data_IF_627817449109
#
_entry.id   IF_627817449109
#
_cell.length_a   1.000
_cell.length_b   1.000
_cell.length_c   1.000
_cell.angle_alpha   90.00
_cell.angle_beta   90.00
_cell.angle_gamma   90.00
#
_symmetry.space_group_name_H-M   'P 1'
#
loop_
_entity.id
_entity.type
_entity.pdbx_description
1 polymer ?
#
# COMPACT_ATOMS: atom_id res chain seq x y z
N UNK A 1 4.99 1.63 -16.39
CA UNK A 1 4.93 2.94 -16.41
C UNK A 1 5.38 3.31 -17.77
N UNK A 2 6.06 2.42 -18.40
CA UNK A 2 7.17 3.10 -19.93
C UNK A 2 5.76 3.32 -21.38
N UNK A 3 5.12 3.13 -20.83
CA UNK A 3 4.30 2.77 -22.52
C UNK A 3 2.80 3.45 -22.67
N UNK A 4 2.08 2.39 -21.41
CA UNK A 4 0.67 3.19 -21.19
C UNK A 4 0.15 2.90 -19.61
N UNK A 5 0.33 4.42 -19.08
CA UNK A 5 0.39 4.04 -17.44
C UNK A 5 -1.05 3.77 -17.31
N UNK A 6 -1.82 3.50 -16.40
CA UNK A 6 -2.87 3.16 -15.69
C UNK A 6 -3.52 4.39 -14.76
N UNK A 7 -4.27 5.16 -14.74
CA UNK A 7 -4.95 6.09 -14.06
C UNK A 7 -4.66 5.89 -12.40
N UNK A 8 -4.90 4.34 -11.93
CA UNK A 8 -4.84 4.06 -10.63
C UNK A 8 -4.09 2.44 -10.49
N UNK A 9 -3.59 1.74 -9.88
CA UNK A 9 -3.27 0.70 -9.68
C UNK A 9 -3.33 0.23 -8.54
N UNK A 10 -3.85 -1.18 -8.63
CA UNK A 10 -4.19 -1.81 -6.92
C UNK A 10 -3.02 -3.70 -6.47
N UNK A 11 -2.50 -3.12 -5.84
CA UNK A 11 -1.33 -4.27 -5.65
C UNK A 11 -1.84 -4.77 -3.84
N UNK A 12 -2.06 -6.18 -3.92
CA UNK A 12 -2.30 -6.83 -2.99
C UNK A 12 -0.92 -8.03 -2.37
N UNK A 13 -0.68 -7.63 -1.27
CA UNK A 13 0.02 -8.33 -0.83
C UNK A 13 1.58 -9.03 -1.59
N UNK A 14 2.49 -7.74 -2.37
CA UNK A 14 3.13 -8.47 -3.42
C UNK A 14 4.56 -8.17 -2.51
N UNK A 15 4.43 -7.86 -1.23
CA UNK A 15 5.86 -7.74 -0.71
C UNK A 15 5.71 -9.06 0.88
N UNK A 16 4.92 -10.50 0.65
CA UNK A 16 4.69 -10.81 1.47
C UNK A 16 6.13 -12.09 1.71
N UNK A 17 6.67 -11.84 0.36
CA UNK A 17 8.14 -12.87 0.30
C UNK A 17 9.26 -11.92 0.50
N UNK A 18 8.87 -10.70 0.91
CA UNK A 18 10.14 -9.39 0.66
C UNK A 18 10.80 -10.07 2.28
N UNK A 19 12.23 -9.44 2.44
CA UNK A 19 12.68 -9.27 4.06
C UNK A 19 12.55 -7.50 3.69
N UNK A 20 13.03 -6.82 5.05
CA UNK A 20 12.49 -5.95 5.63
C UNK A 20 13.23 -4.66 4.39
N UNK A 21 14.63 -4.80 4.08
CA UNK A 21 15.41 -4.03 3.28
C UNK A 21 14.65 -3.89 1.38
N UNK A 22 13.90 -5.14 1.34
CA UNK A 22 13.70 -5.02 -0.36
C UNK A 22 12.13 -4.68 0.07
N UNK A 23 11.52 -4.98 1.07
CA UNK A 23 10.59 -3.84 1.52
C UNK A 23 10.49 -2.49 1.35
N UNK A 24 11.22 -1.60 1.84
CA UNK A 24 11.96 -0.52 1.68
C UNK A 24 12.32 0.08 0.37
N UNK A 25 12.73 -0.99 -0.36
CA UNK A 25 13.13 -0.39 -1.79
C UNK A 25 12.17 -0.45 -2.33
N UNK A 26 10.92 -1.22 -2.05
CA UNK A 26 9.65 -1.57 -3.19
C UNK A 26 8.83 -0.23 -2.55
N UNK A 27 8.57 0.38 -1.40
CA UNK A 27 7.94 1.32 -1.14
C UNK A 27 8.24 2.36 -1.89
N UNK A 28 9.77 2.55 -1.36
CA UNK A 28 10.85 3.77 -2.41
C UNK A 28 10.60 4.05 -3.22
N UNK A 29 10.10 2.68 -4.32
CA UNK A 29 9.95 2.46 -6.03
C UNK A 29 8.47 2.80 -6.30
N UNK A 30 7.36 2.31 -5.62
CA UNK A 30 6.34 2.96 -5.39
C UNK A 30 5.84 4.22 -5.58
N UNK A 31 6.37 4.91 -4.30
CA UNK A 31 6.56 6.32 -4.18
C UNK A 31 7.25 7.58 -5.16
N UNK A 32 7.67 6.85 -6.25
CA UNK A 32 8.09 7.35 -7.21
C UNK A 32 7.47 7.55 -8.41
N UNK A 33 6.30 6.55 -8.25
CA UNK A 33 5.73 6.49 -9.17
C UNK A 33 4.23 7.10 -9.27
N UNK A 34 3.90 7.03 -7.66
CA UNK A 34 2.70 7.81 -7.43
C UNK A 34 2.49 9.35 -8.10
N UNK A 35 3.34 10.02 -8.39
CA UNK A 35 3.26 10.96 -9.28
C UNK A 35 2.87 10.63 -10.89
N UNK A 36 2.15 9.96 -11.17
CA UNK A 36 1.82 9.62 -12.33
C UNK A 36 0.47 8.92 -12.36
N UNK A 37 0.04 8.09 -11.14
CA UNK A 37 -1.02 7.37 -10.88
C UNK A 37 -1.47 7.09 -9.41
N UNK A 38 -2.36 6.49 -9.31
CA UNK A 38 -2.86 6.35 -8.22
C UNK A 38 -2.30 4.74 -7.36
N UNK A 39 -2.19 4.74 -6.53
CA UNK A 39 -1.57 3.67 -5.64
C UNK A 39 -2.05 3.43 -4.43
N UNK A 40 -3.35 2.34 -4.65
CA UNK A 40 -3.82 1.51 -3.52
C UNK A 40 -2.96 0.09 -3.00
N UNK A 41 -2.26 -0.03 -2.04
CA UNK A 41 -1.42 -1.21 -1.78
C UNK A 41 -2.09 -1.53 -0.55
N UNK A 42 -2.16 -2.78 -0.31
CA UNK A 42 -2.86 -3.51 0.44
C UNK A 42 -1.55 -4.59 1.30
N UNK A 43 -1.07 -4.27 2.65
CA UNK A 43 0.13 -5.24 3.04
C UNK A 43 0.60 -4.94 4.43
N UNK A 44 1.04 -6.17 5.26
CA UNK A 44 1.15 -5.62 6.51
C UNK A 44 2.49 -5.06 6.91
N UNK A 45 3.36 -4.78 6.07
CA UNK A 45 4.80 -4.06 5.89
C UNK A 45 4.78 -2.57 6.78
N UNK A 46 5.46 -2.55 7.70
CA UNK A 46 5.72 -0.90 8.30
C UNK A 46 6.60 -0.17 7.72
N UNK A 47 7.36 -0.47 6.40
CA UNK A 47 7.88 -0.24 5.96
C UNK A 47 7.27 0.29 4.67
N UNK A 48 6.38 -0.63 3.96
CA UNK A 48 5.43 0.21 2.97
C UNK A 48 4.36 0.73 3.35
N UNK A 49 3.61 0.77 4.67
CA UNK A 49 2.82 1.55 5.13
C UNK A 49 3.17 2.81 5.73
N UNK A 50 4.52 3.04 6.10
CA UNK A 50 4.90 4.14 6.71
C UNK A 50 5.23 5.55 5.29
N UNK A 51 5.35 4.83 3.79
CA UNK A 51 5.15 5.58 3.14
C UNK A 51 4.01 6.16 2.55
N UNK A 52 3.19 5.89 2.75
CA UNK A 52 1.59 6.22 2.39
C UNK A 52 0.76 7.74 2.57
N UNK A 53 0.35 8.26 1.95
CA UNK A 53 -0.48 9.31 2.42
C UNK A 53 -1.07 9.52 2.87
N UNK A 54 -2.30 8.20 2.72
CA UNK A 54 -3.20 8.11 3.76
C UNK A 54 -3.31 6.62 3.64
N UNK A 55 -3.75 6.25 4.93
CA UNK A 55 -3.70 4.71 6.05
C UNK A 55 -5.31 4.22 5.75
N UNK A 56 -5.77 3.33 5.66
CA UNK A 56 -7.39 2.77 5.36
C UNK A 56 -7.05 1.30 6.54
N UNK A 57 -7.27 1.13 7.38
CA UNK A 57 -7.09 0.12 8.57
C UNK A 57 -8.89 -0.62 8.27
N UNK A 58 -8.64 -1.72 8.21
CA UNK A 58 -9.62 -2.83 8.51
C UNK A 58 -9.24 -3.90 9.59
N UNK A 59 -10.72 -3.69 10.42
CA UNK A 59 -10.68 -4.46 11.19
C UNK A 59 -11.73 -5.31 11.11
N UNK A 60 -11.59 -6.30 12.09
CA UNK A 60 -13.27 -7.56 12.17
C UNK A 60 -13.51 -7.27 13.62
N UNK A 61 -15.14 -6.76 13.86
CA UNK A 61 -15.28 -6.80 15.13
C UNK A 61 -15.81 -8.42 15.67
N UNK A 62 -16.31 -8.68 16.77
CA UNK A 62 -17.01 -10.03 17.60
C UNK A 62 -18.51 -10.66 16.44
N UNK A 63 -18.79 -9.58 15.96
CA UNK A 63 -19.99 -10.08 14.83
C UNK A 63 -19.63 -10.23 13.71
N UNK A 64 -18.40 -10.40 13.42
CA UNK A 64 -17.69 -10.75 11.93
C UNK A 64 -17.67 -9.61 11.23
N UNK A 65 -18.27 -8.59 11.52
CA UNK A 65 -18.39 -7.39 10.31
C UNK A 65 -16.72 -6.79 10.57
N UNK A 66 -16.66 -6.11 9.12
CA UNK A 66 -15.27 -5.49 8.80
C UNK A 66 -15.83 -3.97 9.06
N UNK A 67 -14.63 -3.43 9.85
CA UNK A 67 -14.74 -2.04 10.44
C UNK A 67 -13.72 -1.45 9.35
N UNK A 68 -13.64 -0.16 9.14
CA UNK A 68 -12.55 0.66 8.24
C UNK A 68 -12.30 1.95 9.28
N UNK A 69 -10.62 2.00 9.74
CA UNK A 69 -10.65 3.48 10.70
C UNK A 69 -9.37 3.83 9.10
N UNK A 70 -10.05 5.30 9.15
CA UNK A 70 -8.74 6.29 7.86
C UNK A 70 -7.83 7.17 8.85
N UNK A 71 -6.46 7.24 8.60
CA UNK A 71 -5.36 7.72 9.18
C UNK A 71 -4.84 8.85 8.13
N UNK A 72 -4.71 9.84 8.31
CA UNK A 72 -3.39 10.77 7.46
C UNK A 72 -2.79 10.91 7.89
N UNK A 73 -1.17 10.46 7.46
CA UNK A 73 0.18 10.19 7.35
C UNK A 73 0.69 11.42 7.11
#
# INVERSE_FOLDING_TARGET
QEHEPAYFYVLDEVDAALDKRNSERLASLVRRYTDKAQYLIISHNDGVISEADNLYGVSMDNNGMSKVVSLRI
#
